data_IF_409394023482
#
_entry.id   IF_409394023482
#
_cell.length_a   1.000
_cell.length_b   1.000
_cell.length_c   1.000
_cell.angle_alpha   90.00
_cell.angle_beta   90.00
_cell.angle_gamma   90.00
#
_symmetry.space_group_name_H-M   'P 1'
#
loop_
_entity.id
_entity.type
_entity.pdbx_description
1 polymer ?
#
# COMPACT_ATOMS: atom_id res chain seq x y z
N UNK A 1 -39.29 -48.75 -3.46
CA UNK A 1 -39.72 -47.38 -3.71
C UNK A 1 -39.37 -45.95 -3.21
N UNK A 2 -37.97 -45.34 -3.50
CA UNK A 2 -37.15 -44.40 -2.71
C UNK A 2 -38.27 -43.38 -2.92
N UNK A 3 -38.52 -42.87 -1.07
CA UNK A 3 -39.84 -41.65 -1.14
C UNK A 3 -38.60 -40.47 -1.53
N UNK A 4 -38.67 -39.49 -2.49
CA UNK A 4 -38.07 -37.92 -2.82
C UNK A 4 -37.97 -36.91 -2.03
N UNK A 5 -37.42 -36.43 -0.81
CA UNK A 5 -37.96 -35.88 -0.11
C UNK A 5 -37.54 -34.08 -0.38
N UNK A 6 -38.53 -33.35 -0.65
CA UNK A 6 -38.35 -32.64 -0.91
C UNK A 6 -37.46 -31.24 -0.62
N UNK A 7 -36.53 -30.89 -1.03
CA UNK A 7 -35.54 -30.14 -0.44
C UNK A 7 -35.97 -28.68 -0.13
N UNK A 8 -35.66 -28.37 1.13
CA UNK A 8 -36.10 -27.34 1.49
C UNK A 8 -35.19 -26.23 1.52
N UNK A 9 -34.97 -25.46 0.80
CA UNK A 9 -34.44 -24.57 0.66
C UNK A 9 -34.28 -23.47 1.75
N UNK A 10 -33.43 -22.57 2.78
CA UNK A 10 -33.63 -21.49 3.46
C UNK A 10 -33.84 -20.38 2.47
N UNK A 11 -34.83 -20.01 3.85
CA UNK A 11 -35.22 -18.70 3.01
C UNK A 11 -33.86 -17.63 3.10
N UNK A 12 -34.42 -16.82 2.63
CA UNK A 12 -33.60 -15.39 2.00
C UNK A 12 -33.08 -14.68 2.88
N UNK A 13 -32.11 -14.32 3.91
CA UNK A 13 -32.39 -13.36 5.15
C UNK A 13 -32.07 -11.63 4.07
N UNK A 14 -32.66 -10.87 4.63
CA UNK A 14 -32.47 -9.44 3.88
C UNK A 14 -31.88 -8.24 5.14
N UNK A 15 -31.28 -7.13 4.93
CA UNK A 15 -31.00 -6.53 5.57
C UNK A 15 -32.01 -5.23 5.81
N UNK A 16 -31.77 -4.47 6.70
CA UNK A 16 -32.74 -3.17 6.82
C UNK A 16 -32.11 -2.50 5.54
N UNK A 17 -31.53 -2.59 4.72
CA UNK A 17 -31.54 -1.51 3.85
C UNK A 17 -31.82 -2.49 2.47
N UNK A 18 -32.42 -3.76 2.31
CA UNK A 18 -33.11 -4.81 1.58
C UNK A 18 -32.11 -5.68 0.56
N UNK A 19 -30.44 -5.78 1.25
CA UNK A 19 -29.91 -6.44 0.61
C UNK A 19 -29.26 -8.01 1.26
N UNK A 20 -29.55 -9.20 0.32
CA UNK A 20 -29.40 -10.28 0.53
C UNK A 20 -27.90 -10.27 1.55
N UNK A 21 -28.30 -10.62 2.78
CA UNK A 21 -27.31 -11.61 3.55
C UNK A 21 -27.19 -12.79 3.77
N UNK A 22 -25.53 -13.18 4.17
CA UNK A 22 -25.80 -14.61 4.44
C UNK A 22 -25.57 -15.77 3.20
N UNK A 23 -25.23 -15.08 1.90
CA UNK A 23 -25.06 -15.65 0.66
C UNK A 23 -23.90 -16.25 0.82
N UNK A 24 -23.92 -17.90 0.44
CA UNK A 24 -22.35 -18.40 0.56
C UNK A 24 -22.11 -19.53 -1.10
N UNK A 25 -23.41 -18.67 -1.63
CA UNK A 25 -22.89 -19.41 -2.60
C UNK A 25 -23.86 -18.32 -4.13
N UNK A 26 -23.30 -18.31 -5.39
CA UNK A 26 -24.27 -17.27 -6.30
C UNK A 26 -24.24 -18.06 -7.47
N UNK A 27 -25.42 -18.78 -8.09
CA UNK A 27 -24.85 -19.80 -9.46
C UNK A 27 -24.87 -20.50 -9.05
N UNK A 28 -24.75 -21.61 -7.76
CA UNK A 28 -24.25 -22.94 -7.66
C UNK A 28 -22.55 -22.92 -7.75
N UNK A 29 -21.89 -21.53 -7.37
CA UNK A 29 -20.40 -21.50 -7.40
C UNK A 29 -20.32 -21.20 -6.22
N UNK A 30 -19.30 -21.20 -5.62
CA UNK A 30 -18.75 -20.92 -3.89
C UNK A 30 -18.13 -19.20 -4.19
N UNK A 31 -19.05 -18.65 -3.62
CA UNK A 31 -18.27 -17.30 -3.37
C UNK A 31 -16.37 -17.34 -2.89
N UNK A 32 -15.81 -16.43 -3.57
CA UNK A 32 -14.75 -16.33 -3.17
C UNK A 32 -14.34 -15.99 -1.60
N UNK A 33 -13.50 -16.69 -0.51
CA UNK A 33 -12.87 -16.00 0.48
C UNK A 33 -12.38 -14.59 0.59
N UNK A 34 -13.90 -14.06 1.27
CA UNK A 34 -12.97 -12.31 1.41
C UNK A 34 -12.78 -12.49 2.92
N UNK A 35 -11.97 -12.70 3.40
CA UNK A 35 -10.90 -12.37 4.59
C UNK A 35 -10.26 -11.27 4.50
N UNK A 36 -11.15 -10.46 5.41
CA UNK A 36 -10.85 -8.87 5.71
C UNK A 36 -9.34 -8.73 6.06
N UNK A 37 -9.31 -9.39 6.23
CA UNK A 37 -6.96 -9.59 6.57
C UNK A 37 -6.41 -9.21 5.57
N UNK A 38 -7.10 -9.41 4.11
CA UNK A 38 -6.04 -9.17 3.16
C UNK A 38 -6.15 -7.93 2.42
N UNK A 39 -7.26 -7.12 2.91
CA UNK A 39 -7.04 -5.40 2.48
C UNK A 39 -6.72 -4.65 2.97
N UNK A 40 -5.06 -4.22 2.48
CA UNK A 40 -3.90 -3.30 3.13
C UNK A 40 -4.97 -1.61 2.82
N UNK A 41 -5.13 -0.56 3.17
CA UNK A 41 -5.23 0.72 2.90
C UNK A 41 -4.00 0.93 2.13
N UNK A 42 -3.57 0.69 0.75
CA UNK A 42 -2.20 1.64 0.05
C UNK A 42 -2.19 3.05 -0.16
N UNK A 43 -2.00 3.68 0.85
CA UNK A 43 -1.74 5.06 0.14
C UNK A 43 -0.01 4.80 0.18
N UNK A 44 0.67 5.14 -0.97
CA UNK A 44 2.01 4.48 -1.41
C UNK A 44 1.89 3.14 -1.65
N UNK A 45 2.72 2.98 -3.20
CA UNK A 45 2.95 1.67 -2.94
C UNK A 45 4.42 1.33 -2.24
N UNK A 46 3.89 -0.27 -2.20
CA UNK A 46 4.62 -1.25 -0.91
C UNK A 46 6.55 -0.93 -1.38
N UNK A 47 7.24 -0.43 -2.67
CA UNK A 47 8.30 -0.80 -2.58
C UNK A 47 9.27 0.52 -2.77
N UNK A 48 10.53 0.50 -2.84
CA UNK A 48 11.45 1.54 -2.72
C UNK A 48 11.45 2.84 -3.63
N UNK A 49 10.90 4.01 -3.24
CA UNK A 49 10.51 5.09 -4.21
C UNK A 49 9.25 5.18 -4.51
N UNK A 50 8.40 4.32 -3.80
CA UNK A 50 6.67 4.92 -4.23
C UNK A 50 6.14 6.38 -3.45
N UNK A 51 5.98 6.60 -4.57
CA UNK A 51 5.14 8.25 -3.97
C UNK A 51 6.21 9.62 -4.69
N UNK A 52 7.64 9.22 -4.57
CA UNK A 52 8.46 10.38 -5.51
C UNK A 52 8.31 10.13 -7.18
N UNK A 53 8.11 11.27 -7.70
CA UNK A 53 8.12 12.02 -9.03
C UNK A 53 9.41 11.31 -9.63
N UNK A 54 9.66 10.57 -10.64
CA UNK A 54 10.41 10.07 -11.55
C UNK A 54 11.36 11.26 -11.91
N UNK A 55 12.76 11.18 -11.26
CA UNK A 55 13.85 12.06 -11.39
C UNK A 55 14.88 11.04 -12.12
N UNK A 56 15.09 11.40 -13.32
CA UNK A 56 16.48 11.21 -14.00
C UNK A 56 17.56 11.18 -13.23
N UNK A 57 17.38 10.82 -12.42
CA UNK A 57 18.37 11.13 -10.70
C UNK A 57 18.25 9.71 -10.12
N UNK A 58 20.02 8.90 -10.32
CA UNK A 58 19.56 7.59 -9.67
C UNK A 58 19.72 7.71 -7.48
N UNK A 59 19.76 7.10 -7.14
CA UNK A 59 19.68 7.47 -5.91
C UNK A 59 20.97 6.57 -4.88
N UNK A 60 21.78 7.86 -4.99
CA UNK A 60 23.19 7.41 -4.24
C UNK A 60 23.20 7.41 -2.34
N UNK A 61 23.38 6.30 -1.47
CA UNK A 61 22.88 6.24 -0.64
C UNK A 61 24.64 6.23 0.06
N UNK A 62 24.61 7.72 1.12
CA UNK A 62 25.57 8.14 1.45
C UNK A 62 25.99 7.51 3.28
N UNK A 63 26.91 7.14 3.23
CA UNK A 63 27.53 7.06 4.96
C UNK A 63 28.18 7.84 5.26
N UNK A 64 27.51 8.77 6.22
CA UNK A 64 28.17 9.86 6.87
C UNK A 64 28.60 9.58 8.39
N UNK A 65 29.58 10.27 9.03
CA UNK A 65 30.11 10.46 10.59
C UNK A 65 28.59 11.23 11.24
N UNK A 66 28.29 11.13 12.09
CA UNK A 66 27.02 12.14 12.33
C UNK A 66 27.56 13.42 12.53
N UNK A 67 28.48 13.70 12.88
CA UNK A 67 28.93 15.17 12.79
C UNK A 67 28.91 15.54 11.52
N UNK A 68 29.62 15.16 11.04
CA UNK A 68 29.52 15.25 9.01
C UNK A 68 27.98 15.20 9.05
N UNK A 69 27.07 15.01 9.12
CA UNK A 69 25.89 14.82 8.48
C UNK A 69 24.88 16.07 9.18
N UNK A 70 25.02 16.47 10.41
CA UNK A 70 24.66 17.34 11.15
C UNK A 70 25.34 18.66 10.87
N UNK A 71 26.89 19.04 10.12
CA UNK A 71 26.75 19.87 9.34
C UNK A 71 26.67 20.06 7.79
N UNK A 72 26.26 19.07 7.12
CA UNK A 72 25.85 19.23 5.67
C UNK A 72 24.59 19.75 6.45
N UNK A 73 23.53 19.02 7.27
CA UNK A 73 21.85 19.58 7.37
C UNK A 73 21.79 21.11 7.70
N UNK A 74 22.58 21.25 8.74
CA UNK A 74 22.59 23.19 9.10
C UNK A 74 22.94 23.67 7.63
N UNK A 75 24.14 23.55 6.89
CA UNK A 75 24.39 24.23 5.44
C UNK A 75 23.33 24.21 4.60
N UNK A 76 22.37 23.22 4.18
CA UNK A 76 21.64 23.21 3.28
C UNK A 76 20.32 24.21 4.00
N UNK A 77 19.98 23.90 5.41
CA UNK A 77 19.03 24.83 6.08
C UNK A 77 19.65 26.67 6.30
N UNK A 78 20.82 26.76 5.85
CA UNK A 78 21.01 28.39 5.53
C UNK A 78 20.72 28.86 4.61
N UNK A 79 20.98 27.70 3.22
CA UNK A 79 20.49 28.05 1.63
C UNK A 79 19.65 28.04 1.44
N UNK A 80 18.73 27.42 2.48
CA UNK A 80 17.12 27.04 1.89
C UNK A 80 17.28 25.93 0.71
N UNK A 81 17.81 24.98 0.80
CA UNK A 81 17.92 23.88 -0.35
C UNK A 81 17.50 22.83 -0.02
N UNK A 82 17.16 21.85 -0.46
CA UNK A 82 17.22 20.51 0.17
C UNK A 82 19.06 19.66 0.35
N UNK A 83 18.68 18.91 1.52
CA UNK A 83 20.06 18.53 1.84
C UNK A 83 20.41 17.16 0.41
N UNK A 84 19.82 16.73 -0.32
CA UNK A 84 20.21 15.83 -1.40
C UNK A 84 20.76 16.66 -2.51
N UNK A 85 19.99 18.30 -2.60
CA UNK A 85 20.82 19.11 -4.22
C UNK A 85 21.93 20.23 -3.23
N UNK A 86 22.04 20.14 -1.71
CA UNK A 86 23.38 20.41 -1.03
C UNK A 86 24.54 19.66 -1.30
N UNK A 87 23.92 18.33 -1.14
CA UNK A 87 25.01 17.46 -0.94
C UNK A 87 25.23 17.05 -2.78
N UNK A 88 25.03 17.40 -3.60
CA UNK A 88 25.35 16.65 -4.82
C UNK A 88 26.20 17.98 -5.59
N UNK A 89 26.25 19.04 -4.84
CA UNK A 89 27.04 20.08 -5.02
C UNK A 89 28.29 19.91 -5.34
N UNK A 90 28.82 19.12 -4.11
CA UNK A 90 30.07 18.31 -3.92
C UNK A 90 30.40 16.90 -3.89
N UNK A 91 29.48 16.29 -5.05
CA UNK A 91 29.88 14.88 -5.43
C UNK A 91 29.74 15.02 -6.96
N UNK A 92 29.66 16.41 -7.28
CA UNK A 92 30.19 16.02 -9.01
C UNK A 92 31.93 16.32 -9.56
N UNK A 93 32.58 16.62 -8.47
CA UNK A 93 33.55 16.99 -8.41
C UNK A 93 34.89 15.52 -8.42
N UNK A 94 34.14 14.18 -7.98
CA UNK A 94 34.52 13.13 -7.88
C UNK A 94 34.38 12.26 -9.24
#
# INVERSE_FOLDING_TARGET
MKTTGKRIHAKPAFDADGYQTGMNTLNNEALPALDGASWRPLHGGARPGAGRKPSKREPITLRLRPVVARKLRAAAKREKVSTSDFAERWLVDV
#
